data_IF_245173195985
#
_entry.id   IF_245173195985
#
_cell.length_a   1.000
_cell.length_b   1.000
_cell.length_c   1.000
_cell.angle_alpha   90.00
_cell.angle_beta   90.00
_cell.angle_gamma   90.00
#
_symmetry.space_group_name_H-M   'P 1'
#
loop_
_entity.id
_entity.type
_entity.pdbx_description
1 polymer ?
#
# COMPACT_ATOMS: atom_id res chain seq x y z
N UNK A 1 -11.72 -9.30 -13.76
CA UNK A 1 -10.73 -8.47 -14.43
C UNK A 1 -9.76 -8.02 -13.36
N UNK A 2 -8.58 -7.83 -14.09
CA UNK A 2 -7.40 -7.61 -12.96
C UNK A 2 -7.48 -5.93 -13.59
N UNK A 3 -6.43 -5.07 -12.92
CA UNK A 3 -5.78 -3.92 -12.76
C UNK A 3 -4.28 -3.67 -12.55
N UNK A 4 -3.27 -3.71 -13.03
CA UNK A 4 -1.86 -3.93 -12.78
C UNK A 4 -1.40 -2.27 -13.04
N UNK A 5 -0.25 -2.04 -11.61
CA UNK A 5 -0.11 -0.95 -11.69
C UNK A 5 1.71 -1.17 -11.42
N UNK A 6 2.19 -0.64 -12.74
CA UNK A 6 4.02 -0.85 -12.75
C UNK A 6 4.53 0.59 -12.01
N UNK A 7 4.92 0.71 -10.60
CA UNK A 7 5.50 1.87 -10.33
C UNK A 7 6.91 2.04 -10.18
N UNK A 8 7.09 2.84 -11.33
CA UNK A 8 8.67 2.99 -11.74
C UNK A 8 9.68 1.93 -11.75
N UNK A 9 9.15 1.09 -12.43
CA UNK A 9 9.68 -0.33 -12.90
C UNK A 9 10.16 -1.42 -11.73
N UNK A 10 9.58 -0.45 -10.68
CA UNK A 10 10.43 -1.06 -9.24
C UNK A 10 9.48 -1.98 -8.46
N UNK A 11 8.25 -1.47 -8.87
CA UNK A 11 6.84 -2.03 -7.57
C UNK A 11 6.09 -2.30 -8.59
N UNK A 12 5.28 -3.59 -8.35
CA UNK A 12 3.75 -3.92 -8.65
C UNK A 12 2.58 -4.02 -8.07
N UNK A 13 1.82 -3.27 -7.83
CA UNK A 13 0.35 -3.48 -7.30
C UNK A 13 -0.64 -3.99 -8.63
N UNK A 14 -1.23 -5.33 -8.06
CA UNK A 14 -2.46 -6.13 -8.56
C UNK A 14 -3.72 -5.49 -7.96
N UNK A 15 -4.67 -5.18 -8.67
CA UNK A 15 -6.07 -5.48 -8.07
C UNK A 15 -6.85 -6.38 -8.72
N UNK A 16 -7.12 -7.03 -8.19
CA UNK A 16 -7.71 -8.64 -8.44
C UNK A 16 -9.47 -8.54 -8.06
N UNK A 17 -9.90 -8.35 -9.39
CA UNK A 17 -11.39 -7.97 -9.56
C UNK A 17 -11.93 -6.75 -8.57
N UNK A 18 -11.59 -5.72 -9.18
CA UNK A 18 -12.20 -4.70 -8.34
C UNK A 18 -13.23 -3.65 -8.43
N UNK A 19 -13.69 -3.37 -7.17
CA UNK A 19 -15.19 -3.24 -7.34
C UNK A 19 -14.48 -1.52 -8.60
N UNK A 20 -15.66 -0.63 -9.15
CA UNK A 20 -15.54 0.73 -9.53
C UNK A 20 -14.77 1.90 -8.66
N UNK A 21 -15.51 1.72 -7.36
CA UNK A 21 -14.39 2.35 -6.55
C UNK A 21 -13.44 2.43 -6.15
N UNK A 22 -12.83 1.09 -6.02
CA UNK A 22 -11.76 0.71 -5.67
C UNK A 22 -10.77 0.89 -6.38
N UNK A 23 -11.27 0.85 -8.01
CA UNK A 23 -10.19 1.09 -9.25
C UNK A 23 -10.01 2.59 -8.85
N UNK A 24 -11.27 3.39 -9.33
CA UNK A 24 -10.98 4.94 -8.98
C UNK A 24 -10.42 5.30 -8.00
N UNK A 25 -10.60 4.77 -6.65
CA UNK A 25 -9.70 5.35 -5.72
C UNK A 25 -8.28 5.15 -5.88
N UNK A 26 -7.66 3.85 -6.40
CA UNK A 26 -6.20 3.50 -7.05
C UNK A 26 -5.88 4.36 -7.46
N UNK A 27 -6.26 4.13 -8.37
CA UNK A 27 -5.78 5.14 -9.78
C UNK A 27 -5.87 6.64 -9.52
N UNK A 28 -6.50 7.46 -8.31
CA UNK A 28 -6.48 8.65 -7.79
C UNK A 28 -5.05 8.84 -6.84
N UNK A 29 -5.01 7.64 -5.96
CA UNK A 29 -3.79 7.60 -5.39
C UNK A 29 -2.51 6.96 -5.70
N UNK A 30 -2.16 6.74 -7.21
CA UNK A 30 -1.65 6.41 -7.69
C UNK A 30 -1.14 7.28 -8.88
N UNK A 31 -1.71 8.15 -9.16
CA UNK A 31 -1.39 9.61 -10.06
C UNK A 31 0.14 9.96 -9.93
N UNK A 32 1.08 9.66 -10.25
CA UNK A 32 1.03 9.95 -11.80
C UNK A 32 0.71 8.43 -13.05
N UNK A 33 0.86 7.65 -12.20
CA UNK A 33 0.92 5.97 -12.54
C UNK A 33 -0.25 5.59 -13.03
N UNK A 34 -0.38 4.92 -14.15
CA UNK A 34 -1.16 4.68 -15.32
C UNK A 34 -1.38 3.40 -15.08
N UNK A 35 -2.68 2.40 -15.43
CA UNK A 35 -2.61 1.17 -15.29
C UNK A 35 -1.63 0.49 -16.47
N UNK A 36 -0.59 -0.75 -16.38
CA UNK A 36 0.16 -1.31 -16.92
C UNK A 36 0.62 -2.20 -16.75
N UNK A 37 0.19 -3.30 -17.89
CA UNK A 37 1.16 -4.21 -17.36
C UNK A 37 2.20 -4.52 -16.45
N UNK A 38 2.39 -5.63 -15.44
CA UNK A 38 3.58 -6.29 -15.03
C UNK A 38 4.52 -6.95 -15.34
N UNK A 39 5.70 -6.73 -15.43
CA UNK A 39 6.76 -7.61 -16.25
C UNK A 39 7.27 -9.16 -15.31
N UNK A 40 6.53 -9.23 -14.34
CA UNK A 40 6.58 -9.78 -13.17
C UNK A 40 5.62 -9.82 -11.80
N UNK A 41 5.58 -11.21 -10.52
CA UNK A 41 4.73 -11.13 -9.98
C UNK A 41 4.42 -9.36 -8.82
N UNK A 42 3.40 -9.61 -8.39
CA UNK A 42 3.27 -8.07 -8.38
C UNK A 42 3.59 -8.27 -6.82
N UNK A 43 3.97 -7.44 -6.14
CA UNK A 43 4.15 -6.96 -4.69
C UNK A 43 3.65 -7.42 -3.92
N UNK A 44 2.39 -6.29 -4.13
CA UNK A 44 1.11 -6.21 -3.66
C UNK A 44 0.09 -6.40 -4.22
N UNK A 45 -0.61 -7.07 -3.84
CA UNK A 45 -2.42 -7.39 -4.82
C UNK A 45 -3.41 -6.81 -3.72
N UNK A 46 -4.25 -6.55 -4.07
CA UNK A 46 -5.26 -6.17 -3.14
C UNK A 46 -7.07 -7.09 -3.74
N UNK A 47 -7.42 -8.12 -3.29
CA UNK A 47 -8.60 -8.93 -3.36
C UNK A 47 -9.77 -8.47 -2.10
N UNK A 48 -10.86 -8.31 -3.06
CA UNK A 48 -12.08 -8.55 -2.36
C UNK A 48 -12.08 -9.96 -1.37
N UNK A 49 -12.29 -10.04 0.21
CA UNK A 49 -12.24 -11.25 1.09
C UNK A 49 -13.50 -11.67 0.83
N UNK A 50 -13.50 -13.20 0.50
CA UNK A 50 -14.39 -13.62 0.14
C UNK A 50 -14.97 -14.55 1.32
N UNK A 51 -13.71 -15.09 2.29
CA UNK A 51 -14.09 -15.74 3.40
C UNK A 51 -12.76 -15.49 4.12
N UNK A 52 -12.40 -14.99 5.25
CA UNK A 52 -11.51 -15.57 5.99
C UNK A 52 -11.48 -17.28 6.28
N UNK A 53 -10.35 -18.35 5.79
CA UNK A 53 -10.36 -18.86 6.41
C UNK A 53 -9.78 -19.14 7.22
N UNK A 54 -10.41 -19.63 8.73
CA UNK A 54 -10.15 -20.06 10.12
C UNK A 54 -9.99 -21.05 10.12
N UNK A 55 -7.99 -21.64 9.74
CA UNK A 55 -7.32 -22.60 9.84
C UNK A 55 -6.76 -22.01 10.97
N UNK A 56 -6.61 -22.84 12.54
CA UNK A 56 -5.87 -22.91 13.69
C UNK A 56 -6.47 -21.43 14.59
N UNK A 57 -5.85 -21.85 15.79
CA UNK A 57 -6.30 -20.48 16.61
C UNK A 57 -6.00 -19.23 16.37
N UNK A 58 -6.69 -18.40 16.73
CA UNK A 58 -6.80 -17.05 17.00
C UNK A 58 -6.32 -16.74 18.27
N UNK A 59 -5.82 -15.50 18.33
CA UNK A 59 -5.62 -14.69 19.72
C UNK A 59 -6.22 -13.12 19.23
N UNK A 60 -6.89 -12.74 20.32
CA UNK A 60 -7.87 -11.01 19.63
C UNK A 60 -6.59 -10.58 20.42
N UNK A 61 -6.23 -9.54 20.25
CA UNK A 61 -5.75 -8.30 20.57
C UNK A 61 -6.52 -7.68 21.37
N UNK A 62 -6.15 -6.84 22.30
CA UNK A 62 -7.01 -6.00 23.70
C UNK A 62 -7.73 -4.82 22.82
N UNK A 63 -8.31 -4.08 23.18
CA UNK A 63 -9.12 -2.72 22.93
C UNK A 63 -8.39 -1.92 23.10
N UNK A 64 -7.63 -0.98 22.05
CA UNK A 64 -7.03 0.06 22.35
C UNK A 64 -7.62 1.29 22.28
N UNK A 65 -9.13 1.14 22.32
CA UNK A 65 -10.25 2.25 22.49
C UNK A 65 -10.26 3.25 20.87
N UNK A 66 -10.37 2.43 19.99
CA UNK A 66 -10.16 3.23 18.84
C UNK A 66 -11.10 2.27 17.82
N UNK A 67 -12.01 1.28 18.79
CA UNK A 67 -13.19 0.52 17.90
C UNK A 67 -12.45 -0.32 16.94
N UNK A 68 -11.18 -0.50 16.72
CA UNK A 68 -10.54 -1.49 15.58
C UNK A 68 -10.16 -2.61 16.49
N UNK A 69 -11.10 -3.42 15.48
CA UNK A 69 -11.06 -4.98 16.55
C UNK A 69 -9.89 -5.70 15.54
N UNK A 70 -8.90 -6.37 16.27
CA UNK A 70 -7.17 -6.89 15.60
C UNK A 70 -7.56 -8.58 16.39
N UNK A 71 -7.64 -9.42 15.37
CA UNK A 71 -6.81 -10.90 15.22
C UNK A 71 -5.89 -11.49 14.53
N UNK A 72 -5.41 -12.09 15.43
CA UNK A 72 -3.89 -12.91 14.51
C UNK A 72 -4.16 -14.37 14.92
N UNK A 73 -3.33 -15.14 13.91
CA UNK A 73 -3.05 -16.53 13.66
C UNK A 73 -1.59 -16.28 13.82
N UNK A 74 -1.13 -17.80 13.01
CA UNK A 74 0.39 -17.77 12.42
C UNK A 74 0.15 -17.05 10.99
N UNK A 75 -0.49 -17.29 10.78
CA UNK A 75 -0.40 -17.04 9.02
C UNK A 75 -1.14 -15.63 8.48
N UNK A 76 -1.96 -15.20 9.45
CA UNK A 76 -3.07 -13.75 9.16
C UNK A 76 -2.75 -13.30 10.11
N UNK A 77 -3.04 -11.60 10.07
CA UNK A 77 -3.65 -10.35 10.81
C UNK A 77 -5.17 -9.96 10.57
N UNK A 78 -6.27 -10.05 10.88
CA UNK A 78 -7.67 -9.77 10.63
C UNK A 78 -8.09 -8.42 11.78
N UNK A 79 -8.31 -7.31 10.67
CA UNK A 79 -8.63 -6.37 11.38
C UNK A 79 -9.77 -5.73 10.85
N UNK A 80 -10.98 -5.18 12.06
CA UNK A 80 -12.11 -4.98 11.47
C UNK A 80 -12.58 -3.75 12.13
N UNK A 81 -12.92 -3.06 11.71
CA UNK A 81 -13.41 -1.34 11.99
C UNK A 81 -14.73 -1.16 11.40
N UNK A 82 -15.62 -0.78 12.27
CA UNK A 82 -17.08 -0.72 11.56
C UNK A 82 -17.83 -2.24 10.38
N UNK A 83 -18.09 -1.75 9.37
CA UNK A 83 -18.55 -2.76 8.49
C UNK A 83 -16.95 -3.04 7.79
N UNK A 84 -16.06 -2.61 7.64
CA UNK A 84 -14.58 -2.82 7.39
C UNK A 84 -14.00 -4.00 7.79
N UNK A 85 -14.05 -4.95 6.81
CA UNK A 85 -12.79 -6.38 7.46
C UNK A 85 -11.51 -6.06 6.31
N UNK A 86 -10.12 -6.26 6.96
CA UNK A 86 -9.09 -6.53 5.91
C UNK A 86 -8.41 -7.85 6.86
N UNK A 87 -8.03 -8.55 5.74
CA UNK A 87 -6.31 -10.02 5.73
C UNK A 87 -5.45 -9.18 5.49
N UNK A 88 -4.05 -9.70 6.30
CA UNK A 88 -2.86 -9.25 6.12
C UNK A 88 -1.86 -10.25 6.34
N UNK A 89 -1.58 -11.03 5.50
CA UNK A 89 -0.72 -12.46 5.61
C UNK A 89 0.98 -11.36 5.87
N UNK A 90 1.28 -11.09 7.42
CA UNK A 90 2.43 -10.21 7.48
C UNK A 90 3.39 -10.94 7.37
N UNK A 91 3.89 -12.23 7.56
CA UNK A 91 4.49 -13.37 6.72
C UNK A 91 5.34 -12.92 5.60
N UNK A 92 4.47 -12.74 4.83
CA UNK A 92 5.03 -12.48 3.06
C UNK A 92 5.01 -10.86 2.12
N UNK A 93 4.56 -9.85 3.36
CA UNK A 93 4.86 -8.56 2.86
C UNK A 93 6.54 -8.53 2.65
N UNK A 94 6.74 -8.23 2.00
CA UNK A 94 8.42 -8.07 0.94
C UNK A 94 8.85 -9.16 -0.24
N UNK A 95 7.97 -10.12 0.02
CA UNK A 95 8.08 -11.39 -0.75
C UNK A 95 6.61 -11.61 -1.98
N UNK A 96 5.70 -10.87 -1.90
CA UNK A 96 4.68 -10.92 -2.76
C UNK A 96 3.30 -11.10 -1.60
N UNK A 97 2.32 -10.52 -1.46
CA UNK A 97 0.93 -10.66 -0.55
C UNK A 97 -0.18 -10.12 -1.61
N UNK A 98 -1.10 -10.83 -0.55
CA UNK A 98 -2.76 -10.43 -1.26
C UNK A 98 -3.42 -10.04 -0.01
N UNK A 99 -3.51 -8.58 0.26
CA UNK A 99 -4.35 -7.68 1.32
C UNK A 99 -6.15 -8.44 0.54
N UNK A 100 -6.86 -9.16 1.53
CA UNK A 100 -7.75 -9.49 1.67
C UNK A 100 -8.36 -8.22 1.86
N UNK A 101 -9.45 -7.64 1.39
CA UNK A 101 -10.48 -6.35 1.79
C UNK A 101 -12.05 -6.95 1.87
N UNK A 102 -13.02 -6.27 3.08
CA UNK A 102 -14.56 -6.59 2.47
C UNK A 102 -14.94 -5.19 2.91
N UNK A 103 -16.35 -4.71 3.05
CA UNK A 103 -17.01 -3.63 3.22
C UNK A 103 -16.75 -2.46 2.48
N UNK A 104 -17.81 -1.37 2.01
CA UNK A 104 -17.67 -0.36 1.13
C UNK A 104 -17.12 0.77 1.96
N UNK A 105 -17.23 1.12 2.92
CA UNK A 105 -16.82 2.11 3.81
C UNK A 105 -14.73 1.72 3.76
N UNK A 106 -14.41 3.19 3.91
CA UNK A 106 -12.77 3.18 5.09
C UNK A 106 -11.89 2.50 3.59
N UNK A 107 -12.22 2.35 2.38
CA UNK A 107 -11.33 2.15 1.27
C UNK A 107 -10.11 3.16 0.97
N UNK A 108 -10.09 4.18 1.53
CA UNK A 108 -8.80 5.18 1.72
C UNK A 108 -8.15 4.64 2.41
N UNK A 109 -8.42 3.96 3.33
CA UNK A 109 -7.64 4.06 4.97
C UNK A 109 -7.03 2.87 4.36
N UNK A 110 -7.58 1.53 4.07
CA UNK A 110 -7.03 0.43 3.40
C UNK A 110 -5.72 0.68 2.23
N UNK A 111 -5.80 1.99 1.36
CA UNK A 111 -4.91 2.17 0.83
C UNK A 111 -3.55 2.70 1.52
N UNK A 112 -3.83 3.69 2.35
CA UNK A 112 -2.79 4.29 3.25
C UNK A 112 -2.26 3.70 4.27
N UNK A 113 -2.84 2.89 5.02
CA UNK A 113 -2.32 2.53 6.52
C UNK A 113 -1.81 1.25 6.26
N UNK A 114 -1.94 0.34 4.40
CA UNK A 114 -1.75 -0.72 4.73
C UNK A 114 -1.52 -1.65 3.36
N UNK A 115 -1.82 -0.83 2.33
CA UNK A 115 -1.08 -1.30 1.01
C UNK A 115 0.04 -0.35 1.07
N UNK A 116 0.32 0.76 1.10
CA UNK A 116 1.73 1.87 0.57
C UNK A 116 2.42 1.56 1.65
N UNK A 117 2.55 0.83 2.93
CA UNK A 117 3.67 0.27 4.34
C UNK A 117 3.80 -1.05 3.22
N UNK A 118 2.80 -1.98 2.94
CA UNK A 118 3.50 -3.32 2.44
C UNK A 118 4.22 -2.70 0.78
N UNK A 119 4.12 -1.96 0.04
CA UNK A 119 4.49 -1.35 -0.93
C UNK A 119 5.75 -0.79 -0.55
N UNK A 120 5.83 -0.28 0.33
CA UNK A 120 7.34 0.52 1.17
C UNK A 120 8.38 -0.40 1.43
N UNK A 121 7.50 -1.62 2.26
CA UNK A 121 8.74 -2.75 2.64
C UNK A 121 9.26 -3.52 1.56
N UNK A 122 8.07 -3.84 0.36
CA UNK A 122 8.57 -4.81 -0.42
C UNK A 122 9.67 -3.85 -1.75
N UNK A 123 10.05 -2.43 -0.68
CA UNK A 123 11.34 -1.75 -2.07
C UNK A 123 12.63 -2.55 -1.20
N UNK A 124 12.65 -2.82 0.02
CA UNK A 124 13.55 -3.37 0.77
C UNK A 124 14.43 -4.68 -0.35
N UNK A 125 13.73 -5.75 -0.25
CA UNK A 125 14.55 -6.82 -0.89
C UNK A 125 14.75 -6.63 -2.50
N UNK A 126 14.75 -5.31 -3.07
CA UNK A 126 14.69 -4.91 -3.97
C UNK A 126 15.96 -3.68 -4.17
N UNK A 127 16.79 -3.92 -3.06
CA UNK A 127 17.53 -2.54 -2.66
C UNK A 127 17.16 -0.73 -2.60
N UNK A 128 15.60 -0.93 -2.63
CA UNK A 128 15.16 0.48 -3.00
C UNK A 128 14.49 0.49 -1.49
N UNK A 129 14.41 1.88 -1.06
CA UNK A 129 13.89 2.51 0.31
C UNK A 129 12.66 3.73 -0.40
N UNK A 130 11.70 3.81 0.12
CA UNK A 130 10.71 5.32 0.08
C UNK A 130 10.77 5.95 1.14
N UNK A 131 11.37 7.41 0.44
CA UNK A 131 11.58 8.62 1.03
C UNK A 131 10.72 9.78 1.22
N UNK A 132 9.93 10.35 2.63
CA UNK A 132 9.42 11.79 2.41
C UNK A 132 9.51 12.07 1.54
N UNK A 133 10.48 12.81 0.86
CA UNK A 133 11.34 13.47 -0.11
C UNK A 133 10.33 14.63 -0.96
N UNK A 134 11.13 15.51 -1.22
CA UNK A 134 11.41 16.17 -2.02
C UNK A 134 12.19 15.93 -3.02
N UNK A 135 12.19 15.63 -4.82
CA UNK A 135 13.66 15.19 -5.75
C UNK A 135 13.86 16.28 -6.59
N UNK A 136 14.76 16.41 -7.13
CA UNK A 136 15.30 16.99 -8.67
C UNK A 136 16.58 16.76 -9.05
N UNK A 137 16.66 16.47 -10.69
CA UNK A 137 17.99 16.45 -11.34
C UNK A 137 18.13 17.97 -11.03
N UNK A 138 19.68 18.07 -11.26
CA UNK A 138 20.16 19.24 -11.14
C UNK A 138 21.58 18.92 -11.88
N UNK A 139 22.18 19.74 -13.09
CA UNK A 139 23.74 19.42 -13.51
C UNK A 139 24.23 18.35 -13.01
N UNK A 140 23.17 16.90 -13.76
CA UNK A 140 23.74 15.45 -13.52
C UNK A 140 23.68 15.21 -12.05
N UNK A 141 22.90 15.58 -11.15
CA UNK A 141 23.20 15.11 -10.20
C UNK A 141 21.43 15.35 -9.06
N UNK A 142 21.12 14.18 -8.63
CA UNK A 142 20.55 14.15 -7.51
C UNK A 142 19.72 15.02 -6.60
N UNK A 143 19.45 15.58 -6.22
CA UNK A 143 19.44 16.35 -4.90
C UNK A 143 18.04 15.90 -4.06
N UNK A 144 18.02 15.21 -3.25
CA UNK A 144 17.21 15.27 -2.59
C UNK A 144 17.02 15.99 -0.72
N UNK A 145 15.80 16.27 -0.48
CA UNK A 145 15.20 16.98 0.60
C UNK A 145 14.24 16.44 1.44
N UNK A 146 14.34 15.50 2.47
CA UNK A 146 13.47 15.19 3.33
C UNK A 146 13.38 16.28 4.61
N UNK A 147 12.43 16.01 5.68
CA UNK A 147 11.89 17.17 6.18
C UNK A 147 10.21 16.79 6.69
N UNK A 148 9.93 17.52 7.53
CA UNK A 148 8.37 17.18 8.11
C UNK A 148 7.54 17.83 7.58
N UNK A 149 6.12 17.70 7.06
CA UNK A 149 4.85 18.60 6.71
C UNK A 149 5.26 20.26 7.00
N UNK A 150 5.08 20.89 6.22
CA UNK A 150 5.71 22.58 5.61
C UNK A 150 6.47 23.00 6.58
N UNK A 151 7.88 21.91 6.42
CA UNK A 151 9.33 22.24 6.31
C UNK A 151 10.41 23.04 5.10
N UNK A 152 8.96 23.33 3.87
CA UNK A 152 9.69 23.75 2.87
C UNK A 152 10.16 23.14 2.04
N UNK A 153 9.84 21.55 1.87
CA UNK A 153 10.86 21.16 1.07
C UNK A 153 10.14 21.12 -0.81
N UNK A 154 8.90 21.38 -0.78
CA UNK A 154 8.67 21.71 -2.33
C UNK A 154 9.60 23.09 -2.47
N UNK A 155 8.92 24.06 -1.77
CA UNK A 155 9.60 25.77 -2.31
C UNK A 155 11.13 25.20 -2.55
N UNK A 156 12.07 24.61 -1.31
CA UNK A 156 12.91 25.20 -1.68
C UNK A 156 13.72 23.91 -3.09
N UNK A 157 13.08 23.38 -3.46
CA UNK A 157 13.16 22.08 -4.92
C UNK A 157 12.56 23.20 -5.83
N UNK A 158 11.86 24.17 -6.19
CA UNK A 158 11.24 24.75 -7.07
C UNK A 158 11.99 25.90 -7.32
N UNK A 159 13.14 26.25 -6.46
CA UNK A 159 14.52 26.89 -6.91
C UNK A 159 15.15 26.45 -8.25
N UNK A 160 15.40 24.85 -8.17
CA UNK A 160 15.81 24.25 -9.42
C UNK A 160 15.34 24.09 -10.68
N UNK A 161 14.02 24.99 -10.84
CA UNK A 161 13.24 24.90 -11.70
C UNK A 161 13.56 25.98 -12.63
N UNK A 162 14.40 25.34 -13.33
CA UNK A 162 14.72 26.72 -14.75
C UNK A 162 14.13 26.06 -16.07
#
# INVERSE_FOLDING_TARGET
MNVDYDIHGVLGLRLIDPTPSLARLVARQLDPWRPSPLASEPDVSISRLRTVSSRGNRYRLGDAGDSQECEFSDSEFILRKGAMSLSLPFSSVGEGCVIGWSGGSGMRRLLIDYVRPALQISLLPKGSLALHSAAVAYEGKGILLAGWAESGKTEAMLGFLQ
#
